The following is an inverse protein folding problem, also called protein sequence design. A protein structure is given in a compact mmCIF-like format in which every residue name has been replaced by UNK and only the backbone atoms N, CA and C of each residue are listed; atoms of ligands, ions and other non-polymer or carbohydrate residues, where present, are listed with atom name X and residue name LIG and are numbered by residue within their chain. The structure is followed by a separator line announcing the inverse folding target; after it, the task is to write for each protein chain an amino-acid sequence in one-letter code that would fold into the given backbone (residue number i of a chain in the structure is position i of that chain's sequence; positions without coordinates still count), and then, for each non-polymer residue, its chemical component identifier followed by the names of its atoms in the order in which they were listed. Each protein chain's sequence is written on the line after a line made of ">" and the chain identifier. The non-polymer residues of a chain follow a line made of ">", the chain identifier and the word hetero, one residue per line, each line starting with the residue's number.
data_IF_869772122421
#
_entry.id   IF_869772122421
#
_cell.length_a   1.000
_cell.length_b   1.000
_cell.length_c   1.000
_cell.angle_alpha   90.00
_cell.angle_beta   90.00
_cell.angle_gamma   90.00
#
_symmetry.space_group_name_H-M   'P 1'
#
loop_
_entity.id
_entity.type
_entity.pdbx_description
1 polymer ?
#
# COMPACT_ATOMS: atom_id res chain seq x y z
N UNK A 1 6.34 0.53 15.97
CA UNK A 1 6.94 0.49 14.34
C UNK A 1 6.56 1.05 13.49
N UNK A 2 4.79 0.83 13.02
CA UNK A 2 3.95 0.88 11.84
C UNK A 2 3.73 2.19 11.66
N UNK A 3 4.04 3.23 12.18
CA UNK A 3 4.03 5.04 12.29
C UNK A 3 4.82 5.26 11.13
N UNK A 4 6.41 4.26 11.51
CA UNK A 4 7.60 4.77 10.63
C UNK A 4 7.46 4.39 9.32
N UNK A 5 7.36 3.07 9.40
CA UNK A 5 6.73 2.43 7.85
C UNK A 5 6.41 3.51 7.15
N UNK A 6 4.97 3.94 7.72
CA UNK A 6 4.20 4.85 7.32
C UNK A 6 4.70 6.14 6.51
N UNK A 7 5.51 6.26 7.44
CA UNK A 7 6.64 7.67 7.43
C UNK A 7 7.34 7.11 6.06
N UNK A 8 8.06 6.13 6.18
CA UNK A 8 9.02 6.05 5.45
C UNK A 8 8.36 5.81 3.85
N UNK A 9 7.39 5.06 3.55
CA UNK A 9 6.61 4.96 2.42
C UNK A 9 6.32 6.60 1.87
N UNK A 10 5.66 7.34 2.72
CA UNK A 10 5.09 9.09 2.39
C UNK A 10 6.30 9.38 1.89
N UNK A 11 7.47 9.12 2.32
CA UNK A 11 8.97 10.17 2.50
C UNK A 11 9.36 9.60 0.96
N UNK A 12 9.48 7.65 0.96
CA UNK A 12 9.84 7.54 -0.99
C UNK A 12 9.05 8.03 -1.59
N UNK A 13 7.62 8.08 -1.73
CA UNK A 13 7.15 9.04 -2.72
C UNK A 13 7.11 10.69 -2.85
N UNK A 14 8.10 10.75 -1.96
CA UNK A 14 8.30 12.60 -2.54
C UNK A 14 9.81 12.51 -3.57
N UNK A 15 9.98 11.56 -3.85
CA UNK A 15 11.50 11.56 -5.08
C UNK A 15 11.09 11.46 -6.18
N UNK A 16 11.42 11.66 -7.24
CA UNK A 16 11.67 11.71 -8.68
C UNK A 16 12.67 11.21 -8.84
N UNK A 17 12.61 9.96 -9.87
CA UNK A 17 11.64 8.57 -9.82
C UNK A 17 11.59 8.71 -8.20
N UNK A 18 10.38 8.02 -7.66
CA UNK A 18 10.01 7.19 -5.83
C UNK A 18 11.52 6.89 -5.49
N UNK A 19 11.30 6.33 -4.60
CA UNK A 19 12.77 5.65 -3.86
C UNK A 19 11.89 4.38 -3.70
N UNK A 20 12.78 3.03 -3.96
CA UNK A 20 12.29 1.85 -3.71
C UNK A 20 11.95 0.91 -2.12
N UNK A 21 10.71 0.61 -2.39
CA UNK A 21 10.28 -0.10 -0.94
C UNK A 21 11.89 -1.34 -0.46
N UNK A 22 12.07 -1.32 0.45
CA UNK A 22 12.95 -2.02 1.72
C UNK A 22 12.76 -2.98 2.11
N UNK A 23 11.47 -3.40 2.20
CA UNK A 23 10.85 -4.32 3.45
C UNK A 23 9.60 -4.80 2.48
N UNK A 24 9.24 -6.15 2.87
CA UNK A 24 8.05 -6.19 2.91
C UNK A 24 6.38 -5.96 3.35
N UNK A 25 7.17 -5.52 4.97
CA UNK A 25 6.34 -4.63 5.63
C UNK A 25 5.50 -3.08 5.03
N UNK A 26 6.97 -2.98 4.30
CA UNK A 26 6.51 -1.74 3.58
C UNK A 26 5.38 -1.90 2.63
N UNK A 27 5.31 -3.04 2.14
CA UNK A 27 4.04 -3.56 0.06
C UNK A 27 2.78 -3.86 1.46
N UNK A 28 3.25 -4.72 2.32
CA UNK A 28 2.03 -4.87 3.24
C UNK A 28 1.45 -3.59 3.89
N UNK A 29 2.05 -2.48 4.63
CA UNK A 29 1.35 -0.91 4.87
C UNK A 29 0.73 -0.74 3.74
N UNK A 30 1.83 -0.23 2.39
CA UNK A 30 1.14 0.56 0.86
C UNK A 30 0.00 -0.02 0.57
N UNK A 31 -0.11 -1.10 0.80
CA UNK A 31 -1.54 -1.99 0.20
C UNK A 31 -2.61 -1.50 0.95
N UNK A 32 -2.67 -1.56 2.08
CA UNK A 32 -3.49 -0.88 2.80
C UNK A 32 -3.94 0.61 2.64
N UNK A 33 -3.16 1.64 2.60
CA UNK A 33 -2.44 2.33 2.43
C UNK A 33 -3.22 3.51 0.78
N UNK A 34 -3.04 2.11 -0.26
CA UNK A 34 -3.42 2.55 -1.67
C UNK A 34 -5.31 2.19 -1.22
N UNK A 35 -5.51 0.64 -1.14
CA UNK A 35 -6.98 0.59 -0.70
C UNK A 35 -7.92 1.32 -0.44
N UNK A 36 -6.91 1.86 0.95
CA UNK A 36 -8.13 3.00 1.47
C UNK A 36 -8.73 4.32 0.64
N UNK A 37 -7.36 5.11 0.18
CA UNK A 37 -6.92 6.16 -0.70
C UNK A 37 -7.72 6.27 -1.86
N UNK A 38 -8.39 4.70 -2.56
CA UNK A 38 -8.75 4.39 -3.75
C UNK A 38 -10.78 3.94 -3.30
N UNK A 39 -10.97 4.26 -1.69
CA UNK A 39 -12.06 4.57 -1.13
C UNK A 39 -12.59 2.66 -1.44
N UNK A 40 -11.80 1.46 -1.46
CA UNK A 40 -11.79 0.17 -1.14
C UNK A 40 -11.88 0.08 0.22
N UNK A 41 -12.41 -1.26 0.12
CA UNK A 41 -12.40 -2.19 1.50
C UNK A 41 -11.09 -2.38 1.55
N UNK A 42 -10.97 -2.42 3.22
CA UNK A 42 -9.71 -2.97 4.02
C UNK A 42 -9.37 -4.74 3.36
N UNK A 43 -8.24 -4.39 2.59
CA UNK A 43 -7.63 -5.54 2.14
C UNK A 43 -7.94 -6.98 3.05
N UNK A 44 -8.42 -7.93 2.61
CA UNK A 44 -8.68 -9.53 3.32
C UNK A 44 -7.15 -10.31 3.83
N UNK A 45 -6.87 -10.81 4.35
CA UNK A 45 -5.72 -11.94 3.85
C UNK A 45 -6.07 -12.99 2.80
N UNK A 46 -4.83 -13.18 2.71
CA UNK A 46 -4.38 -14.00 1.53
C UNK A 46 -2.94 -14.90 1.58
N UNK A 47 -2.40 -16.07 0.89
CA UNK A 47 -1.67 -16.41 1.23
C UNK A 47 -0.17 -15.85 1.33
N UNK A 48 0.15 -15.29 0.33
CA UNK A 48 1.06 -14.24 0.36
C UNK A 48 0.71 -12.95 -0.32
N UNK A 49 2.09 -11.91 -0.28
CA UNK A 49 1.84 -10.60 -0.22
C UNK A 49 1.77 -10.13 -2.24
N UNK A 50 1.93 -11.20 -3.47
CA UNK A 50 1.38 -11.29 -4.97
C UNK A 50 0.29 -11.54 -4.87
N UNK A 51 -0.23 -12.31 -3.97
CA UNK A 51 -1.96 -12.31 -3.86
C UNK A 51 -3.01 -11.60 -3.77
N UNK A 52 -2.40 -10.45 -2.20
CA UNK A 52 -2.98 -9.58 -2.11
C UNK A 52 -2.92 -7.77 -3.24
N UNK A 53 -1.74 -8.39 -3.25
CA UNK A 53 -1.13 -7.24 -4.50
C UNK A 53 -2.11 -7.31 -6.00
N UNK A 54 -1.95 -8.50 -6.44
CA UNK A 54 -2.96 -8.57 -7.48
C UNK A 54 -4.65 -8.22 -7.45
N UNK A 55 -4.91 -8.67 -5.79
CA UNK A 55 -6.77 -8.01 -5.77
C UNK A 55 -6.45 -6.76 -6.26
N UNK A 56 -5.46 -6.04 -5.16
CA UNK A 56 -5.64 -4.65 -5.11
C UNK A 56 -5.32 -4.14 -6.59
N UNK A 57 -4.30 -4.74 -7.71
CA UNK A 57 -4.34 -4.29 -9.21
C UNK A 57 -5.97 -4.76 -9.87
N UNK A 58 -6.44 -5.52 -9.33
CA UNK A 58 -7.77 -5.60 -10.13
C UNK A 58 -8.58 -4.80 -9.21
N UNK A 59 -8.74 -4.78 -8.02
CA UNK A 59 -9.66 -3.58 -7.93
C UNK A 59 -9.50 -1.88 -7.83
N UNK A 60 -8.01 -1.69 -8.36
CA UNK A 60 -8.00 -0.37 -8.77
C UNK A 60 -8.10 -0.39 -10.25
N UNK A 61 -8.43 -1.24 -11.21
CA UNK A 61 -8.29 -1.28 -12.39
C UNK A 61 -9.98 -0.13 -12.52
N UNK A 62 -9.30 0.90 -13.70
CA UNK A 62 -10.30 1.80 -14.19
C UNK A 62 -10.51 3.19 -12.70
N UNK A 63 -9.98 3.44 -11.95
CA UNK A 63 -10.39 3.92 -11.01
C UNK A 63 -8.59 5.19 -11.19
N UNK A 64 -9.17 6.02 -10.58
CA UNK A 64 -8.09 7.61 -10.62
C UNK A 64 -7.80 7.53 -9.19
N UNK A 65 -5.90 7.62 -9.30
CA UNK A 65 -5.30 7.62 -7.75
C UNK A 65 -5.63 9.24 -7.57
N UNK A 66 -6.42 9.64 -5.78
CA UNK A 66 -6.54 10.71 -5.67
C UNK A 66 -5.78 11.94 -5.33
N UNK A 67 -3.83 11.65 -5.65
CA UNK A 67 -2.89 12.08 -5.35
C UNK A 67 -1.96 11.30 -6.21
N UNK A 68 -1.08 12.42 -6.60
CA UNK A 68 0.79 11.60 -6.58
C UNK A 68 0.83 11.09 -5.63
N UNK A 69 0.81 11.42 -4.78
CA UNK A 69 1.71 10.72 -3.99
C UNK A 69 1.08 9.25 -3.84
N UNK A 70 0.25 8.92 -3.64
CA UNK A 70 -0.86 7.62 -3.55
C UNK A 70 0.04 6.34 -4.97
N UNK A 71 -0.42 7.47 -6.53
CA UNK A 71 -0.06 7.38 -7.72
C UNK A 71 1.55 6.70 -7.24
N UNK A 72 2.28 7.47 -6.85
CA UNK A 72 3.70 7.00 -6.72
C UNK A 72 3.98 5.62 -5.65
N UNK A 73 3.37 5.69 -4.83
CA UNK A 73 3.21 4.75 -3.79
C UNK A 73 2.49 3.24 -4.30
N UNK A 74 1.66 3.30 -5.25
CA UNK A 74 1.27 2.46 -5.70
C UNK A 74 2.18 1.91 -6.67
N UNK A 75 2.85 2.62 -7.81
CA UNK A 75 4.11 2.50 -9.07
C UNK A 75 5.04 1.63 -7.81
N UNK A 76 5.48 2.01 -6.79
CA UNK A 76 7.01 1.44 -6.45
C UNK A 76 6.34 -0.13 -5.08
N UNK A 77 4.64 -0.17 -5.14
CA UNK A 77 4.39 -1.39 -4.73
C UNK A 77 4.47 -2.53 -5.69
N UNK A 78 3.81 -2.41 -6.96
CA UNK A 78 4.13 -2.99 -8.28
C UNK A 78 5.43 -3.29 -8.84
N UNK A 79 5.93 -2.44 -8.37
CA UNK A 79 7.74 -2.82 -9.02
C UNK A 79 8.55 -4.03 -7.48
N UNK A 80 7.80 -3.74 -6.51
CA UNK A 80 8.48 -4.93 -5.61
C UNK A 80 8.58 -6.16 -5.71
N UNK A 81 9.63 -6.75 -5.99
CA UNK A 81 9.54 -8.15 -6.07
C UNK A 81 9.86 -9.41 -5.04
N UNK A 82 9.95 -9.12 -3.99
CA UNK A 82 9.71 -10.20 -2.99
C UNK A 82 8.88 -10.45 -2.52
N UNK A 83 8.55 -11.95 -2.69
CA UNK A 83 6.80 -12.34 -2.26
C UNK A 83 7.20 -12.99 -0.88
N UNK A 84 6.60 -13.39 0.26
CA UNK A 84 6.61 -13.95 1.92
C UNK A 84 5.83 -14.16 1.73
N UNK A 85 4.81 -15.34 2.20
CA UNK A 85 3.33 -15.55 3.49
C UNK A 85 3.10 -14.59 4.04
N UNK A 86 2.22 -14.64 4.48
CA UNK A 86 1.24 -13.04 5.08
C UNK A 86 1.22 -14.31 6.48
N UNK A 87 1.95 -12.88 7.50
CA UNK A 87 1.60 -13.62 8.94
C UNK A 87 0.76 -12.83 9.45
N UNK A 88 0.33 -12.85 10.88
CA UNK A 88 -0.23 -11.63 11.19
C UNK A 88 -0.21 -10.41 11.62
N UNK A 89 1.47 -10.78 11.68
CA UNK A 89 2.15 -9.30 11.88
C UNK A 89 2.35 -8.63 11.06
N UNK A 90 2.13 -9.14 9.71
CA UNK A 90 2.42 -8.57 8.15
C UNK A 90 1.09 -7.92 8.56
N UNK A 91 -0.28 -8.73 8.29
CA UNK A 91 -1.87 -8.17 8.28
C UNK A 91 -2.01 -6.72 9.29
N UNK A 92 -1.23 -6.95 10.61
CA UNK A 92 -1.39 -5.14 11.30
C UNK A 92 -0.96 -4.25 10.50
N UNK A 93 0.40 -4.18 9.65
CA UNK A 93 0.36 -3.25 8.91
C UNK A 93 -0.09 -3.11 7.88
N UNK A 94 -0.94 -3.73 7.25
CA UNK A 94 -1.94 -4.01 6.50
C UNK A 94 -3.13 -2.76 6.92
N UNK A 95 -3.73 -3.41 7.79
CA UNK A 95 -4.55 -2.50 8.66
C UNK A 95 -4.15 -0.94 9.19
N UNK A 96 -2.96 -1.00 10.02
CA UNK A 96 -2.51 0.28 10.09
C UNK A 96 -1.94 1.29 8.81
N UNK A 97 -1.90 0.76 8.07
CA UNK A 97 -1.96 1.51 6.59
C UNK A 97 -2.99 2.18 5.59
N UNK A 98 -4.23 1.61 6.35
CA UNK A 98 -5.73 1.18 5.68
C UNK A 98 -6.47 2.26 6.73
N UNK A 99 -6.10 2.78 8.32
CA UNK A 99 -6.72 2.81 9.20
C UNK A 99 -6.17 4.41 9.26
N UNK A 100 -4.91 4.75 8.50
CA UNK A 100 -4.04 5.98 9.30
C UNK A 100 -3.41 6.35 7.97
N UNK A 101 -4.65 6.38 6.56
CA UNK A 101 -4.47 7.11 5.47
C UNK A 101 -5.81 7.79 5.68
N UNK A 102 -5.92 8.81 4.60
CA UNK A 102 -7.22 9.59 4.33
C UNK A 102 -7.62 9.07 3.48
N UNK A 103 -8.96 8.57 3.41
CA UNK A 103 -10.04 8.43 2.32
C UNK A 103 -9.98 9.22 1.93
N UNK A 104 -10.79 9.19 0.44
CA UNK A 104 -10.95 10.13 -0.63
C UNK A 104 -11.95 10.98 -0.16
N UNK A 105 -11.41 12.03 0.70
CA UNK A 105 -12.35 12.90 1.34
C UNK A 105 -12.34 14.20 0.39
N UNK A 106 -13.57 13.73 -0.67
CA UNK A 106 -13.97 14.51 -1.30
C UNK A 106 -14.90 16.25 -0.14
N UNK A 107 -13.62 17.17 -0.29
CA UNK A 107 -14.12 18.41 0.64
C UNK A 107 -13.87 19.15 -0.55
#
# INVERSE_FOLDING_TARGET
>A
MSYIIKMALDIKARFNPPAHMSSPIEAYCAIGTVAKALGLPCPQRKDTLFEMRQELSDAEAGKSFPSERIEKINQILMSFIRDEETTDAMMAYVTYGYENENGNAST
#
